data_IF_473057574215
#
_entry.id   IF_473057574215
#
_cell.length_a   1.000
_cell.length_b   1.000
_cell.length_c   1.000
_cell.angle_alpha   90.00
_cell.angle_beta   90.00
_cell.angle_gamma   90.00
#
_symmetry.space_group_name_H-M   'P 1'
#
loop_
_entity.id
_entity.type
_entity.pdbx_description
1 polymer ?
#
# COMPACT_ATOMS: atom_id res chain seq x y z
N UNK A 1 11.16 -11.39 2.03
CA UNK A 1 9.71 -11.28 2.39
C UNK A 1 8.68 -10.69 3.76
N UNK A 2 9.30 -10.45 4.72
CA UNK A 2 8.76 -10.19 5.75
C UNK A 2 8.54 -8.17 5.86
N UNK A 3 9.06 -7.82 5.21
CA UNK A 3 8.58 -6.46 4.72
C UNK A 3 7.59 -5.74 4.44
N UNK A 4 7.00 -6.54 3.62
CA UNK A 4 5.60 -6.00 3.14
C UNK A 4 4.45 -6.81 4.19
N UNK A 5 4.51 -7.73 4.88
CA UNK A 5 3.70 -8.09 5.51
C UNK A 5 2.84 -7.07 6.43
N UNK A 6 4.03 -6.03 7.30
CA UNK A 6 3.40 -4.90 7.91
C UNK A 6 3.50 -3.72 7.59
N UNK A 7 3.78 -3.89 6.43
CA UNK A 7 4.31 -1.75 5.27
C UNK A 7 2.94 -1.09 6.04
N UNK A 8 3.67 -0.03 6.86
CA UNK A 8 2.55 0.93 7.08
C UNK A 8 1.40 1.23 5.93
N UNK A 9 2.32 1.73 4.43
CA UNK A 9 1.22 2.30 2.96
C UNK A 9 0.66 1.09 3.22
N UNK A 10 0.88 -0.18 3.42
CA UNK A 10 -0.37 -1.67 2.77
C UNK A 10 -1.28 -1.43 4.06
N UNK A 11 -0.97 -0.99 5.95
CA UNK A 11 -1.84 -1.37 6.62
C UNK A 11 -3.19 -0.13 6.21
N UNK A 12 -2.66 1.14 5.82
CA UNK A 12 -3.31 1.80 5.68
C UNK A 12 -4.57 1.91 4.33
N UNK A 13 -3.88 1.04 3.71
CA UNK A 13 -4.58 0.46 1.79
C UNK A 13 -4.06 2.14 0.93
N UNK A 14 -2.67 3.03 1.19
CA UNK A 14 -2.48 3.46 0.57
C UNK A 14 -1.05 3.36 -0.36
N UNK A 15 -1.21 4.39 -1.14
CA UNK A 15 0.55 4.05 -2.11
C UNK A 15 1.09 5.00 -1.22
N UNK A 16 2.74 4.20 -1.82
CA UNK A 16 3.81 5.08 -0.50
C UNK A 16 4.64 6.45 -0.95
N UNK A 17 3.94 7.28 -2.20
CA UNK A 17 3.78 8.75 -2.23
C UNK A 17 3.06 9.70 -1.66
N UNK A 18 1.96 8.71 -0.63
CA UNK A 18 1.15 9.64 -0.51
C UNK A 18 1.10 10.64 0.64
N UNK A 19 0.12 11.89 1.04
CA UNK A 19 0.73 12.88 1.59
C UNK A 19 0.43 12.22 3.09
N UNK A 20 1.14 13.44 4.03
CA UNK A 20 0.94 12.89 5.59
C UNK A 20 -0.52 13.28 5.84
N UNK A 21 -1.48 14.16 5.50
CA UNK A 21 -3.05 14.45 5.35
C UNK A 21 -3.54 13.40 5.00
N UNK A 22 -3.19 12.60 3.52
CA UNK A 22 -4.35 11.57 3.31
C UNK A 22 -3.69 10.14 4.17
N UNK A 23 -2.29 10.14 4.94
CA UNK A 23 -2.34 9.19 5.99
C UNK A 23 -3.43 9.36 7.04
N UNK A 24 -3.61 10.79 7.52
CA UNK A 24 -4.40 10.91 8.70
C UNK A 24 -6.00 10.90 8.10
N UNK A 25 -6.56 11.14 7.33
CA UNK A 25 -7.90 11.13 7.26
C UNK A 25 -7.60 9.24 6.67
N UNK A 26 -7.08 8.67 5.82
CA UNK A 26 -7.37 7.05 5.51
C UNK A 26 -7.57 6.18 7.38
N UNK A 27 -6.39 6.97 8.14
CA UNK A 27 -6.49 6.46 9.45
C UNK A 27 -7.70 6.41 10.37
N UNK A 28 -8.52 7.76 9.94
CA UNK A 28 -10.00 8.22 10.39
C UNK A 28 -10.83 7.49 9.82
N UNK A 29 -11.07 7.02 8.78
CA UNK A 29 -11.81 6.48 8.08
C UNK A 29 -11.58 5.05 8.20
N UNK A 30 -10.79 3.89 8.49
CA UNK A 30 -10.53 2.51 8.70
C UNK A 30 -10.86 3.05 10.24
N UNK A 31 -10.75 3.51 11.26
CA UNK A 31 -10.88 3.53 12.75
C UNK A 31 -12.49 3.78 13.09
N UNK A 32 -13.42 4.90 11.90
CA UNK A 32 -15.01 4.79 12.28
C UNK A 32 -15.28 3.28 11.75
N UNK A 33 -14.72 2.83 10.52
CA UNK A 33 -15.14 1.45 9.54
C UNK A 33 -15.01 0.68 10.70
N UNK A 34 -13.61 0.37 11.34
CA UNK A 34 -13.93 -0.84 12.74
C UNK A 34 -14.76 -0.35 13.79
N UNK A 35 -15.32 0.73 14.51
CA UNK A 35 -16.40 1.13 15.14
C UNK A 35 -17.64 0.30 15.47
N UNK A 36 -17.90 0.90 13.38
CA UNK A 36 -19.19 -0.20 13.06
C UNK A 36 -19.05 -1.39 13.01
N UNK A 37 -18.21 -2.37 13.59
CA UNK A 37 -18.12 -3.72 13.33
C UNK A 37 -17.78 -4.09 12.15
N UNK A 38 -17.51 -2.73 11.06
CA UNK A 38 -16.69 -3.61 9.97
C UNK A 38 -15.72 -3.98 10.26
N UNK A 39 -15.07 -4.97 9.38
CA UNK A 39 -14.08 -5.46 8.85
C UNK A 39 -13.55 -4.64 7.66
N UNK A 40 -12.65 -4.06 7.70
CA UNK A 40 -12.21 -3.42 6.25
C UNK A 40 -11.05 -4.03 5.49
N UNK A 41 -12.28 -5.09 4.88
CA UNK A 41 -11.46 -6.00 3.68
C UNK A 41 -10.83 -4.59 2.80
N UNK A 42 -9.62 -4.09 2.91
CA UNK A 42 -9.32 -3.77 1.63
C UNK A 42 -8.28 -4.79 1.12
N UNK A 43 -8.90 -4.80 0.10
CA UNK A 43 -8.44 -5.89 -0.86
C UNK A 43 -7.03 -5.89 -0.76
N UNK A 44 -6.36 -6.68 -0.71
CA UNK A 44 -4.25 -6.67 -0.33
C UNK A 44 -4.44 -6.72 -2.28
N UNK A 45 -3.33 -5.91 -2.51
CA UNK A 45 -2.97 -6.07 -3.75
C UNK A 45 -1.76 -6.94 -4.12
N UNK A 46 -1.15 -7.96 -2.97
CA UNK A 46 -0.74 -9.22 -2.98
C UNK A 46 -1.40 -10.17 -2.38
N UNK A 47 -2.02 -11.30 -3.04
CA UNK A 47 -2.87 -12.48 -3.08
C UNK A 47 -1.98 -13.49 -2.14
N UNK A 48 -0.76 -13.61 -2.34
CA UNK A 48 0.46 -14.38 -1.98
C UNK A 48 0.52 -13.72 -0.59
N UNK A 49 0.52 -12.62 0.02
CA UNK A 49 0.87 -12.61 1.35
C UNK A 49 -0.33 -12.51 1.87
N UNK A 50 0.24 -13.06 3.46
CA UNK A 50 -1.44 -13.45 4.53
C UNK A 50 -2.06 -11.99 4.49
N UNK A 51 -3.14 -12.44 4.66
CA UNK A 51 -4.20 -11.13 5.00
C UNK A 51 -3.64 -10.10 6.21
N UNK A 52 -4.09 -8.84 5.91
CA UNK A 52 -3.86 -7.77 6.94
C UNK A 52 -4.83 -7.89 8.17
N UNK A 53 -4.95 -8.28 9.31
CA UNK A 53 -5.96 -8.37 10.46
C UNK A 53 -5.22 -6.66 10.42
N UNK A 54 -6.85 -5.83 11.06
CA UNK A 54 -6.39 -4.25 11.23
C UNK A 54 -7.22 -4.22 12.47
N UNK A 55 -6.45 -3.66 13.79
CA UNK A 55 -6.94 -2.97 14.87
C UNK A 55 -6.99 -1.86 14.78
N UNK A 56 -7.59 -1.53 15.89
CA UNK A 56 -7.09 0.27 16.45
C UNK A 56 -5.45 0.27 16.73
N UNK A 57 -4.96 -0.37 17.38
CA UNK A 57 -3.66 -0.52 17.63
C UNK A 57 -2.76 -0.69 16.35
N UNK A 58 -3.26 -1.31 15.56
CA UNK A 58 -2.17 -1.42 14.04
C UNK A 58 -2.14 -0.23 13.58
N UNK A 59 -3.69 0.00 13.19
CA UNK A 59 -3.61 1.62 13.00
C UNK A 59 -3.07 2.92 12.72
N UNK A 60 -2.70 2.85 14.36
CA UNK A 60 -2.44 4.30 15.47
C UNK A 60 -0.58 3.63 14.82
N UNK A 61 -0.27 2.39 15.14
CA UNK A 61 1.77 2.04 14.70
C UNK A 61 1.64 2.25 13.56
N UNK A 62 0.98 2.48 12.28
CA UNK A 62 1.10 2.38 11.36
C UNK A 62 1.18 3.66 10.40
N UNK A 63 0.33 4.63 11.39
CA UNK A 63 0.76 6.32 10.90
C UNK A 63 1.78 7.10 12.16
N UNK A 64 2.41 6.17 13.22
CA UNK A 64 2.83 6.50 13.80
C UNK A 64 4.40 6.33 13.27
N UNK A 65 4.76 5.20 12.51
CA UNK A 65 5.77 4.83 11.89
C UNK A 65 5.91 5.74 10.37
N UNK A 66 4.57 6.27 9.98
CA UNK A 66 4.59 7.12 8.65
C UNK A 66 4.90 8.72 8.91
N UNK A 67 4.78 9.15 10.73
CA UNK A 67 5.03 10.79 10.90
C UNK A 67 6.45 11.03 11.71
N UNK A 68 7.33 9.82 11.72
CA UNK A 68 8.60 9.47 12.02
C UNK A 68 9.57 9.64 10.20
N UNK A 69 10.28 10.18 10.20
CA UNK A 69 10.82 10.59 8.76
C UNK A 69 11.75 9.38 8.91
N UNK A 70 12.27 8.70 9.20
CA UNK A 70 13.24 7.60 9.05
C UNK A 70 12.42 6.22 8.87
N UNK A 71 11.48 6.14 9.61
CA UNK A 71 10.86 4.97 9.23
C UNK A 71 9.81 5.25 8.02
N UNK A 72 9.16 6.48 7.82
CA UNK A 72 8.56 6.48 6.77
C UNK A 72 9.57 6.18 4.95
N UNK A 73 10.55 6.45 5.54
CA UNK A 73 11.34 6.54 4.18
C UNK A 73 11.50 5.01 3.93
N UNK A 74 11.83 4.10 5.11
CA UNK A 74 12.23 2.74 5.13
C UNK A 74 10.60 1.85 4.47
N UNK A 75 9.55 2.37 5.04
CA UNK A 75 8.12 2.02 4.40
C UNK A 75 7.35 2.20 2.77
N UNK A 76 8.49 3.41 2.64
CA UNK A 76 8.57 4.17 1.07
C UNK A 76 9.08 3.02 0.26
N UNK A 77 10.44 2.41 0.20
CA UNK A 77 11.02 1.48 -0.13
C UNK A 77 10.75 0.50 -0.82
N UNK A 78 9.61 -0.43 0.02
CA UNK A 78 9.73 -1.48 0.27
C UNK A 78 7.52 -1.41 -0.16
N UNK A 79 7.38 -0.15 -0.98
CA UNK A 79 5.52 -0.23 -1.04
C UNK A 79 5.80 0.52 -2.35
N UNK A 80 4.31 0.12 -3.04
CA UNK A 80 4.41 0.42 -4.18
C UNK A 80 4.06 2.07 -4.32
N UNK A 81 4.19 2.67 -5.23
CA UNK A 81 3.73 4.14 -5.41
C UNK A 81 2.31 4.28 -6.98
N UNK A 82 1.89 5.12 -6.35
CA UNK A 82 1.16 5.88 -7.60
C UNK A 82 1.05 7.50 -8.23
N UNK A 83 2.17 7.37 -8.88
CA UNK A 83 2.46 8.69 -9.78
C UNK A 83 1.94 8.92 -11.04
N UNK A 84 1.33 7.66 -11.59
CA UNK A 84 1.05 7.85 -13.16
C UNK A 84 -0.46 7.38 -13.30
N UNK A 85 -1.06 7.10 -14.39
CA UNK A 85 -2.07 6.20 -14.60
C UNK A 85 -1.97 4.99 -14.95
N UNK A 86 -0.70 4.86 -15.35
CA UNK A 86 0.20 3.18 -15.51
C UNK A 86 -0.01 2.59 -14.54
N UNK A 87 0.84 3.61 -13.29
CA UNK A 87 0.79 3.24 -12.11
C UNK A 87 -0.87 2.80 -11.31
N UNK A 88 -1.64 3.97 -11.73
CA UNK A 88 -3.14 3.59 -11.07
C UNK A 88 -3.57 2.19 -11.44
N UNK A 89 -3.41 2.02 -13.01
CA UNK A 89 -4.09 0.75 -13.32
C UNK A 89 -3.14 -0.51 -13.12
N UNK A 90 -1.68 -0.32 -13.23
CA UNK A 90 -1.33 -1.53 -12.46
C UNK A 90 -1.78 -1.69 -10.55
N UNK A 91 -1.97 -0.98 -9.91
CA UNK A 91 -2.20 -0.94 -8.78
C UNK A 91 -3.93 -1.69 -8.56
N UNK A 92 -4.62 -1.38 -10.19
CA UNK A 92 -6.18 -1.37 -9.68
C UNK A 92 -5.80 -3.34 -10.46
N UNK A 93 -5.20 -3.82 -11.12
CA UNK A 93 -4.94 -4.93 -11.43
C UNK A 93 -4.72 -5.77 -10.06
N UNK A 94 -3.56 -5.19 -9.07
CA UNK A 94 -3.01 -6.25 -7.99
C UNK A 94 -4.27 -6.56 -6.78
N UNK A 95 -4.95 -5.16 -6.81
CA UNK A 95 -6.54 -5.08 -6.04
C UNK A 95 -7.47 -6.40 -6.82
N UNK A 96 -7.39 -6.27 -7.60
CA UNK A 96 -8.87 -7.18 -8.29
C UNK A 96 -7.90 -8.67 -8.37
N UNK A 97 -6.79 -8.82 -7.73
CA UNK A 97 -5.69 -9.98 -7.75
C UNK A 97 -5.00 -10.63 -9.29
N UNK A 98 -5.18 -9.34 -9.92
CA UNK A 98 -4.29 -9.55 -11.45
C UNK A 98 -2.84 -9.43 -11.76
N UNK A 99 -2.41 -10.46 -11.26
CA UNK A 99 -0.59 -10.06 -10.89
C UNK A 99 -0.19 -9.41 -12.36
N UNK A 100 -0.54 -10.40 -13.52
CA UNK A 100 0.00 -10.79 -14.81
C UNK A 100 -0.16 -9.44 -15.87
N UNK A 101 -1.35 -8.85 -15.22
CA UNK A 101 -1.71 -7.59 -16.06
C UNK A 101 -1.21 -6.28 -15.46
N UNK A 102 -0.90 -7.04 -14.02
CA UNK A 102 0.17 -5.19 -13.22
C UNK A 102 1.48 -5.12 -14.00
N UNK A 103 1.75 -6.73 -13.70
CA UNK A 103 3.23 -6.79 -14.48
C UNK A 103 3.35 -5.92 -15.74
N UNK A 104 1.83 -6.45 -16.72
CA UNK A 104 2.33 -5.84 -18.19
C UNK A 104 2.32 -4.76 -17.96
N UNK A 105 1.40 -3.36 -17.75
CA UNK A 105 1.08 -2.41 -17.70
C UNK A 105 2.47 -1.96 -17.12
N UNK A 106 3.34 -2.00 -15.67
CA UNK A 106 4.49 -1.44 -15.11
C UNK A 106 5.52 -1.92 -16.27
N UNK A 107 5.72 -2.89 -17.20
CA UNK A 107 6.38 -3.25 -18.20
C UNK A 107 6.53 -2.59 -19.78
N UNK A 108 5.45 -2.30 -19.45
CA UNK A 108 4.75 -0.87 -21.03
C UNK A 108 5.00 0.26 -20.56
N UNK A 109 5.49 1.01 -19.05
CA UNK A 109 5.34 1.97 -18.61
C UNK A 109 7.05 2.32 -18.89
N UNK A 110 6.97 4.10 -19.66
CA UNK A 110 7.96 4.67 -20.17
C UNK A 110 9.24 4.93 -18.58
N UNK A 111 8.11 5.53 -17.26
CA UNK A 111 8.52 6.41 -16.24
C UNK A 111 9.11 5.35 -14.94
N UNK A 112 10.27 5.64 -14.56
CA UNK A 112 10.87 5.43 -13.55
C UNK A 112 10.49 4.88 -12.23
N UNK A 113 9.11 5.29 -12.57
CA UNK A 113 7.99 4.96 -11.24
C UNK A 113 7.54 3.07 -11.52
N UNK A 114 7.22 3.12 -12.39
CA UNK A 114 6.62 2.04 -13.41
C UNK A 114 8.34 0.87 -13.10
N UNK A 115 9.49 0.94 -13.29
CA UNK A 115 10.35 0.24 -13.34
C UNK A 115 10.65 -0.01 -11.56
N UNK A 116 10.52 1.06 -10.69
CA UNK A 116 10.61 1.04 -9.29
C UNK A 116 9.34 -0.09 -8.84
N UNK A 117 8.36 0.20 -9.04
CA UNK A 117 7.26 -0.58 -8.87
C UNK A 117 7.71 -2.09 -8.93
N UNK A 118 8.16 -2.68 -10.46
CA UNK A 118 8.36 -3.78 -10.50
C UNK A 118 9.83 -4.15 -9.57
N UNK A 119 10.54 -3.41 -9.46
CA UNK A 119 11.16 -3.95 -8.45
C UNK A 119 11.00 -4.17 -7.29
N UNK A 120 10.45 -3.53 -7.11
CA UNK A 120 9.56 -3.52 -5.45
C UNK A 120 8.68 -4.95 -5.32
N UNK A 121 8.06 -5.43 -6.71
CA UNK A 121 7.14 -6.47 -6.62
C UNK A 121 8.09 -8.57 -6.63
N UNK A 122 9.44 -7.57 -6.87
CA UNK A 122 10.38 -8.97 -6.62
C UNK A 122 11.42 -8.82 -5.98
N UNK A 123 10.91 -7.90 -5.09
CA UNK A 123 12.30 -7.83 -3.53
C UNK A 123 11.29 -8.59 -2.48
#
# INVERSE_FOLDING_TARGET
MKSYTKNAFRVLGLPANTTRKATRDAQQTLRTRLKAGGMAKIVDPLTCLSPIIRSETILRDAVAKLENPQTRLKERLFWFTSTTTVDDSALSSLKNKDLDSAIAYWNSGPLITSKANLARLYL
#
